data_IF_956606402786
#
_entry.id   IF_956606402786
#
_cell.length_a   1.000
_cell.length_b   1.000
_cell.length_c   1.000
_cell.angle_alpha   90.00
_cell.angle_beta   90.00
_cell.angle_gamma   90.00
#
_symmetry.space_group_name_H-M   'P 1'
#
loop_
_entity.id
_entity.type
_entity.pdbx_description
1 polymer ?
#
# COMPACT_ATOMS: atom_id res chain seq x y z
N UNK A 1 21.76 9.63 -3.34
CA UNK A 1 22.61 8.54 -3.31
C UNK A 1 23.43 8.21 -2.04
N UNK A 2 23.33 7.43 -1.28
CA UNK A 2 23.69 6.31 0.15
C UNK A 2 25.63 7.09 0.07
N UNK A 3 26.44 7.70 1.13
CA UNK A 3 26.85 8.49 1.68
C UNK A 3 28.29 7.45 1.65
N UNK A 4 27.90 5.98 1.39
CA UNK A 4 28.91 4.31 1.82
C UNK A 4 29.02 3.97 0.10
N UNK A 5 28.73 4.97 -0.70
CA UNK A 5 28.91 4.11 -2.11
C UNK A 5 30.49 4.14 -2.63
N UNK A 6 31.55 3.89 -1.69
CA UNK A 6 32.86 4.07 -2.10
C UNK A 6 33.28 2.79 -2.98
N UNK A 7 33.53 2.90 -3.82
CA UNK A 7 33.90 1.31 -4.36
C UNK A 7 32.41 1.02 -5.20
N UNK A 8 31.84 0.84 -5.43
CA UNK A 8 30.27 0.48 -6.02
C UNK A 8 30.58 1.22 -7.62
N UNK A 9 30.42 -0.29 -7.97
CA UNK A 9 30.73 0.28 -9.68
C UNK A 9 28.91 0.59 -10.50
N UNK A 10 28.78 1.84 -10.67
CA UNK A 10 27.08 1.82 -11.15
C UNK A 10 26.40 1.58 -13.27
N UNK A 11 26.16 0.90 -13.31
CA UNK A 11 25.87 0.87 -15.08
C UNK A 11 24.47 2.11 -14.90
N UNK A 12 24.46 2.95 -16.16
CA UNK A 12 23.47 3.89 -16.28
C UNK A 12 22.68 3.26 -17.33
N UNK A 13 22.80 1.53 -17.62
CA UNK A 13 22.56 1.25 -18.63
C UNK A 13 21.54 -0.07 -18.32
N UNK A 14 21.52 0.04 -16.93
CA UNK A 14 20.13 -1.04 -16.44
C UNK A 14 19.10 -0.55 -16.17
N UNK A 15 18.27 -1.59 -17.15
CA UNK A 15 16.74 -1.66 -16.78
C UNK A 15 16.21 -2.37 -15.33
N UNK A 16 15.10 -1.92 -15.51
CA UNK A 16 14.36 -2.29 -14.40
C UNK A 16 13.61 -3.90 -14.59
N UNK A 17 14.66 -4.98 -13.59
CA UNK A 17 14.50 -6.37 -13.36
C UNK A 17 12.85 -6.58 -13.20
N UNK A 18 12.12 -7.77 -13.67
CA UNK A 18 11.44 -8.79 -13.12
C UNK A 18 11.53 -9.18 -11.69
N UNK A 19 10.57 -8.96 -10.73
CA UNK A 19 10.58 -9.16 -9.67
C UNK A 19 10.46 -10.92 -9.48
N UNK A 20 10.04 -11.73 -10.62
CA UNK A 20 9.80 -13.34 -10.57
C UNK A 20 11.54 -13.52 -10.96
N UNK A 21 12.28 -12.61 -11.46
CA UNK A 21 13.29 -13.45 -12.18
C UNK A 21 14.35 -13.94 -10.85
N UNK A 22 13.81 -14.05 -9.84
CA UNK A 22 14.59 -14.48 -8.71
C UNK A 22 13.81 -16.11 -8.53
N UNK A 23 13.08 -16.24 -9.36
CA UNK A 23 12.52 -17.72 -9.11
C UNK A 23 12.73 -18.44 -10.95
N UNK A 24 13.73 -17.26 -11.59
CA UNK A 24 13.88 -18.22 -12.92
C UNK A 24 15.33 -18.09 -12.85
N UNK A 25 16.11 -18.81 -14.13
CA UNK A 25 16.90 -19.06 -14.18
C UNK A 25 17.79 -17.76 -14.95
N UNK A 26 19.39 -17.62 -15.26
CA UNK A 26 19.55 -16.58 -15.95
C UNK A 26 18.75 -16.23 -17.03
N UNK A 27 18.75 -17.35 -17.69
CA UNK A 27 18.29 -17.60 -19.25
C UNK A 27 17.01 -17.33 -19.26
N UNK A 28 16.34 -17.09 -18.26
CA UNK A 28 14.78 -16.87 -18.52
C UNK A 28 14.50 -15.12 -18.17
N UNK A 29 15.52 -15.03 -17.63
CA UNK A 29 15.34 -13.60 -16.88
C UNK A 29 14.33 -12.24 -17.65
N UNK A 30 13.68 -11.51 -17.41
CA UNK A 30 12.81 -10.63 -18.31
C UNK A 30 12.63 -9.29 -17.42
N UNK A 31 13.08 -8.13 -18.76
CA UNK A 31 13.50 -6.67 -17.89
C UNK A 31 12.18 -5.88 -18.27
N UNK A 32 12.17 -4.97 -17.89
CA UNK A 32 11.16 -3.75 -18.59
C UNK A 32 12.05 -2.43 -19.25
N UNK A 33 11.59 -2.11 -20.47
CA UNK A 33 12.07 -1.17 -21.18
C UNK A 33 11.87 0.57 -20.65
N UNK A 34 12.97 1.56 -20.37
CA UNK A 34 12.62 2.13 -19.92
C UNK A 34 12.03 3.39 -21.09
N UNK A 35 10.45 3.34 -20.35
CA UNK A 35 9.40 4.54 -21.15
C UNK A 35 8.50 4.91 -20.01
N UNK A 36 7.72 6.09 -19.69
CA UNK A 36 6.12 6.78 -19.34
C UNK A 36 5.20 4.94 -19.86
N UNK A 37 4.49 5.25 -18.53
CA UNK A 37 3.31 4.76 -18.73
C UNK A 37 2.29 4.63 -19.36
N UNK A 38 2.13 3.98 -20.40
CA UNK A 38 0.81 3.85 -21.39
C UNK A 38 0.06 3.25 -21.09
N UNK A 39 -1.48 3.20 -20.82
CA UNK A 39 -2.37 1.68 -20.80
C UNK A 39 -2.54 1.36 -21.94
N UNK A 40 -2.18 1.71 -23.10
CA UNK A 40 -2.09 0.92 -24.03
C UNK A 40 -0.54 -0.05 -25.25
N UNK A 41 0.37 0.28 -24.65
CA UNK A 41 1.36 0.19 -25.14
C UNK A 41 1.80 -1.41 -24.68
N UNK A 42 2.18 -2.56 -25.33
CA UNK A 42 2.61 -3.52 -24.88
C UNK A 42 3.81 -3.92 -24.46
N UNK A 43 4.63 -2.83 -24.43
CA UNK A 43 5.93 -2.86 -23.90
C UNK A 43 6.31 -2.70 -22.17
N UNK A 44 4.73 -2.18 -21.65
CA UNK A 44 4.26 -1.87 -20.13
C UNK A 44 4.69 -3.59 -19.63
N UNK A 45 5.01 -4.69 -20.40
CA UNK A 45 5.33 -6.14 -19.95
C UNK A 45 6.33 -6.30 -20.01
N UNK A 46 7.27 -7.10 -19.43
CA UNK A 46 8.34 -7.15 -19.47
C UNK A 46 8.80 -8.43 -20.20
N UNK A 47 9.57 -8.28 -21.10
CA UNK A 47 10.76 -8.73 -21.97
C UNK A 47 11.66 -9.90 -21.67
N UNK A 48 12.04 -10.66 -22.60
CA UNK A 48 12.68 -11.90 -22.43
C UNK A 48 14.53 -11.98 -22.72
N UNK A 49 14.46 -10.31 -23.14
CA UNK A 49 15.50 -9.39 -23.86
C UNK A 49 16.34 -8.66 -22.67
N UNK A 50 17.61 -8.68 -21.63
CA UNK A 50 17.79 -7.67 -21.60
C UNK A 50 18.12 -6.76 -22.54
N UNK A 51 17.37 -5.70 -22.16
CA UNK A 51 16.81 -4.29 -22.61
C UNK A 51 18.16 -2.97 -22.25
N UNK A 52 18.51 -2.26 -22.82
CA UNK A 52 19.68 -1.82 -22.51
C UNK A 52 18.78 0.21 -22.35
N UNK A 53 18.67 0.97 -21.46
CA UNK A 53 18.52 2.41 -21.11
C UNK A 53 19.39 2.80 -22.29
N UNK A 54 18.65 3.57 -22.44
CA UNK A 54 19.71 4.58 -23.55
C UNK A 54 19.40 5.84 -22.69
N UNK A 55 20.19 7.17 -22.95
CA UNK A 55 20.34 8.56 -23.06
C UNK A 55 19.15 9.18 -23.24
N UNK A 56 18.27 8.51 -24.73
CA UNK A 56 17.26 9.39 -24.82
C UNK A 56 16.18 9.29 -24.50
N UNK A 57 15.77 8.09 -23.76
CA UNK A 57 14.84 7.36 -22.98
C UNK A 57 14.59 8.14 -21.68
N UNK A 58 16.16 8.85 -21.05
CA UNK A 58 15.53 9.02 -19.71
C UNK A 58 15.74 10.55 -20.01
N UNK A 59 16.22 11.76 -21.40
CA UNK A 59 15.17 12.59 -21.73
C UNK A 59 14.19 12.59 -21.98
N UNK A 60 13.18 11.81 -22.35
CA UNK A 60 12.15 11.66 -22.65
C UNK A 60 11.12 11.97 -21.09
N UNK A 61 11.53 10.99 -20.38
CA UNK A 61 11.07 10.86 -18.96
C UNK A 61 11.29 12.00 -18.57
N UNK A 62 12.31 12.73 -18.72
CA UNK A 62 12.88 13.65 -17.85
C UNK A 62 11.67 14.92 -18.42
N UNK A 63 11.70 14.67 -19.96
CA UNK A 63 11.11 16.48 -20.73
C UNK A 63 9.15 15.81 -20.02
N UNK A 64 9.02 14.77 -19.94
CA UNK A 64 7.79 14.12 -19.53
C UNK A 64 7.43 15.29 -18.07
N UNK A 65 8.64 14.64 -16.92
CA UNK A 65 8.15 15.44 -15.85
C UNK A 65 8.68 17.07 -16.21
N UNK A 66 9.07 17.78 -16.48
CA UNK A 66 9.13 18.73 -16.84
C UNK A 66 7.73 19.76 -16.99
N UNK A 67 7.26 18.53 -18.03
CA UNK A 67 5.80 19.38 -18.86
C UNK A 67 4.79 18.89 -17.68
N UNK A 68 4.78 18.00 -16.84
CA UNK A 68 3.57 17.84 -16.29
C UNK A 68 3.66 17.71 -14.75
N UNK A 69 4.97 18.18 -14.38
CA UNK A 69 4.99 18.36 -13.03
C UNK A 69 5.70 20.17 -13.23
N UNK A 70 6.87 20.28 -13.33
CA UNK A 70 7.79 21.28 -12.43
C UNK A 70 6.47 22.66 -13.76
N UNK A 71 5.87 22.49 -14.93
CA UNK A 71 5.26 23.68 -15.01
C UNK A 71 3.76 23.84 -14.67
N UNK A 72 3.19 22.80 -13.48
CA UNK A 72 2.02 23.22 -13.28
C UNK A 72 2.53 23.28 -11.79
N UNK A 73 3.39 23.69 -11.47
CA UNK A 73 3.54 24.45 -9.79
C UNK A 73 3.29 23.56 -8.99
N UNK A 74 4.07 22.37 -8.41
CA UNK A 74 3.90 21.19 -7.80
C UNK A 74 3.31 21.77 -6.09
N UNK A 75 3.21 22.64 -5.88
CA UNK A 75 2.92 23.36 -4.66
C UNK A 75 1.46 23.16 -4.20
N UNK A 76 0.96 23.40 -5.89
CA UNK A 76 -0.89 23.36 -6.29
C UNK A 76 -1.43 22.15 -6.30
N UNK A 77 -0.47 21.35 -6.59
CA UNK A 77 -1.00 19.69 -6.88
C UNK A 77 -1.46 19.25 -5.63
N UNK A 78 -2.95 18.47 -5.96
CA UNK A 78 -3.23 17.83 -5.38
C UNK A 78 -2.52 16.72 -4.95
N UNK A 79 -2.62 15.87 -3.85
CA UNK A 79 -1.46 14.65 -3.60
C UNK A 79 -1.56 13.59 -4.66
N UNK A 80 -3.00 13.10 -5.04
CA UNK A 80 -2.76 11.86 -5.81
C UNK A 80 -2.77 12.08 -7.48
N UNK A 81 -3.06 13.22 -7.58
CA UNK A 81 -2.37 13.64 -8.97
C UNK A 81 -0.61 13.55 -9.08
N UNK A 82 -0.10 14.06 -7.70
CA UNK A 82 1.42 14.34 -7.59
C UNK A 82 1.52 12.53 -8.29
N UNK A 83 1.39 11.60 -7.08
CA UNK A 83 1.47 10.21 -6.94
C UNK A 83 1.32 9.38 -8.65
N UNK A 84 0.11 10.27 -9.46
CA UNK A 84 -0.27 9.58 -10.21
C UNK A 84 0.80 9.88 -11.23
N UNK A 85 1.25 11.11 -11.37
CA UNK A 85 2.38 11.73 -12.26
C UNK A 85 3.92 11.23 -12.22
N UNK A 86 4.13 10.95 -10.98
CA UNK A 86 5.55 10.05 -10.65
C UNK A 86 5.24 8.55 -11.18
N UNK A 87 3.72 8.02 -10.66
CA UNK A 87 3.78 6.67 -11.39
C UNK A 87 4.13 6.22 -12.79
N UNK A 88 2.96 7.69 -13.51
CA UNK A 88 3.14 7.10 -15.02
C UNK A 88 4.52 6.91 -15.40
N UNK A 89 5.32 7.71 -14.72
CA UNK A 89 7.09 8.62 -15.27
C UNK A 89 8.11 7.51 -14.75
N UNK A 90 7.74 7.11 -13.31
CA UNK A 90 9.08 6.85 -12.76
C UNK A 90 9.00 5.10 -12.59
N UNK A 91 8.11 4.01 -12.67
CA UNK A 91 7.80 2.97 -12.37
C UNK A 91 8.03 2.19 -13.43
N UNK A 92 9.02 2.25 -14.59
CA UNK A 92 9.69 1.46 -15.06
C UNK A 92 11.71 2.25 -15.14
N UNK A 93 11.70 3.12 -14.04
CA UNK A 93 12.61 3.29 -13.39
C UNK A 93 13.56 2.83 -12.97
N UNK A 94 14.65 2.53 -12.62
CA UNK A 94 15.08 1.18 -11.40
C UNK A 94 15.69 2.56 -10.33
N UNK A 95 15.25 1.70 -9.11
CA UNK A 95 15.78 3.25 -7.86
C UNK A 95 17.08 3.12 -7.78
N UNK A 96 17.92 1.56 -8.09
CA UNK A 96 19.27 1.82 -8.17
C UNK A 96 19.74 1.31 -9.33
N UNK A 97 21.37 1.71 -9.93
CA UNK A 97 21.90 1.44 -10.96
C UNK A 97 22.97 0.45 -10.48
N UNK A 98 23.78 0.29 -8.96
CA UNK A 98 24.32 -0.16 -8.09
C UNK A 98 24.32 -1.67 -8.70
N UNK A 99 25.85 -2.20 -9.38
CA UNK A 99 25.87 -3.65 -9.85
C UNK A 99 25.95 -4.67 -8.67
N UNK A 100 25.90 -4.54 -7.60
CA UNK A 100 25.90 -5.60 -6.59
C UNK A 100 24.58 -5.98 -5.72
N UNK A 101 23.63 -4.88 -6.46
CA UNK A 101 22.27 -5.09 -6.50
C UNK A 101 21.45 -5.18 -7.53
N UNK A 102 20.29 -6.18 -7.26
CA UNK A 102 19.12 -5.96 -8.00
C UNK A 102 18.18 -5.30 -8.62
N UNK A 103 18.28 -4.76 -9.27
CA UNK A 103 17.68 -3.35 -9.97
C UNK A 103 16.02 -3.77 -10.47
N UNK A 104 15.56 -4.14 -9.58
CA UNK A 104 14.01 -4.84 -9.33
C UNK A 104 12.85 -3.66 -8.33
N UNK A 105 13.11 -3.05 -7.91
CA UNK A 105 12.34 -1.79 -7.52
C UNK A 105 12.11 -0.61 -8.18
N UNK A 106 11.35 0.08 -8.09
CA UNK A 106 11.48 1.19 -9.35
C UNK A 106 11.64 2.48 -8.59
N UNK A 107 11.66 3.48 -8.97
CA UNK A 107 12.11 4.12 -8.52
C UNK A 107 10.93 4.99 -7.93
N UNK A 108 9.35 4.92 -8.81
CA UNK A 108 8.66 5.24 -7.88
C UNK A 108 7.93 4.52 -6.63
N UNK A 109 8.12 3.71 -6.69
CA UNK A 109 8.03 2.67 -5.66
C UNK A 109 8.95 3.09 -4.14
N UNK A 110 10.29 3.22 -4.44
CA UNK A 110 11.06 3.97 -3.41
C UNK A 110 10.95 4.99 -2.93
N UNK A 111 10.58 6.16 -3.70
CA UNK A 111 9.93 7.45 -3.65
C UNK A 111 9.10 7.39 -2.57
N UNK A 112 7.85 6.50 -3.27
CA UNK A 112 6.47 6.39 -2.53
C UNK A 112 6.59 6.22 -0.84
N UNK A 113 7.46 5.06 -0.87
CA UNK A 113 7.85 4.05 0.18
C UNK A 113 8.46 5.18 1.26
N UNK A 114 9.49 6.01 0.98
CA UNK A 114 10.45 7.06 1.66
C UNK A 114 9.49 8.15 2.18
N UNK A 115 8.43 8.58 0.85
CA UNK A 115 7.25 9.45 1.87
C UNK A 115 6.90 9.52 2.50
N UNK A 116 5.97 8.04 1.86
CA UNK A 116 5.23 7.40 3.31
C UNK A 116 5.83 7.11 5.02
N UNK A 117 6.90 6.60 4.98
CA UNK A 117 7.64 6.79 6.07
C UNK A 117 8.15 7.90 6.90
N UNK A 118 8.93 8.86 5.98
CA UNK A 118 8.79 10.42 6.38
C UNK A 118 7.47 10.98 6.96
N UNK A 119 6.75 11.13 6.46
CA UNK A 119 4.76 11.57 6.90
C UNK A 119 4.44 10.52 8.29
N UNK A 120 4.60 9.32 8.08
CA UNK A 120 4.41 8.70 9.25
C UNK A 120 5.32 9.24 10.54
N UNK A 121 6.80 9.19 10.61
CA UNK A 121 8.09 9.52 11.51
C UNK A 121 7.33 11.01 11.78
N UNK A 122 6.71 11.95 10.85
CA UNK A 122 6.59 13.29 10.77
C UNK A 122 5.47 13.38 11.89
N UNK A 123 4.54 12.75 11.58
CA UNK A 123 3.52 12.62 12.66
C UNK A 123 3.58 12.00 13.98
N UNK A 124 4.18 11.09 14.01
CA UNK A 124 4.54 10.63 15.25
C UNK A 124 5.12 10.76 16.36
N UNK A 125 6.22 12.09 15.57
CA UNK A 125 6.85 13.04 16.68
C UNK A 125 6.13 14.23 16.68
N UNK A 126 5.01 14.48 16.47
CA UNK A 126 4.41 15.79 16.52
C UNK A 126 3.54 15.03 17.52
N UNK A 127 2.58 14.13 17.60
CA UNK A 127 2.00 13.64 18.40
C UNK A 127 2.67 13.23 19.97
N UNK A 128 3.18 12.77 19.62
CA UNK A 128 4.61 12.51 20.80
C UNK A 128 5.59 13.74 21.29
N UNK A 129 4.94 15.13 20.69
CA UNK A 129 5.87 15.92 21.27
C UNK A 129 7.55 16.39 21.29
N UNK A 130 7.68 15.19 20.25
CA UNK A 130 9.10 15.09 19.87
C UNK A 130 9.89 16.21 19.53
N UNK A 131 10.60 17.59 19.52
CA UNK A 131 11.10 18.64 18.97
C UNK A 131 12.49 18.63 18.11
N UNK A 132 12.73 17.61 18.66
CA UNK A 132 14.72 17.61 17.78
C UNK A 132 14.36 16.18 17.39
N UNK A 133 13.88 16.41 16.11
CA UNK A 133 14.16 15.32 15.27
C UNK A 133 15.51 14.70 14.94
N UNK A 134 16.81 15.65 14.62
CA UNK A 134 17.80 15.13 14.63
C UNK A 134 18.52 14.19 16.03
N UNK A 135 17.93 14.57 16.72
CA UNK A 135 18.67 13.92 18.01
C UNK A 135 17.66 12.63 17.81
N UNK A 136 16.51 12.46 17.34
CA UNK A 136 15.37 11.05 17.25
C UNK A 136 16.19 10.26 16.24
N UNK A 137 16.43 10.99 14.90
CA UNK A 137 16.32 10.42 14.10
C UNK A 137 17.52 9.75 13.74
N UNK A 138 18.72 11.04 14.45
CA UNK A 138 20.08 9.97 13.72
C UNK A 138 21.12 10.13 15.16
N UNK A 139 20.94 10.77 16.11
CA UNK A 139 21.92 10.54 17.31
C UNK A 139 21.61 9.27 18.04
N UNK A 140 20.32 9.37 17.77
CA UNK A 140 19.63 8.07 19.12
C UNK A 140 19.10 6.76 18.32
N UNK A 141 19.27 7.36 17.08
CA UNK A 141 19.16 5.84 16.17
C UNK A 141 18.58 4.49 15.98
N UNK A 142 19.79 4.27 16.89
CA UNK A 142 20.35 2.87 16.87
C UNK A 142 19.08 2.43 17.87
N UNK A 143 18.52 2.99 19.24
CA UNK A 143 17.72 3.06 19.86
C UNK A 143 16.34 3.34 20.12
N UNK A 144 15.94 4.62 18.69
CA UNK A 144 14.90 4.56 18.21
C UNK A 144 14.43 3.62 17.59
N UNK A 145 14.51 3.01 16.75
CA UNK A 145 14.87 1.74 15.83
C UNK A 145 13.93 0.40 16.67
N UNK A 146 14.08 0.54 17.49
CA UNK A 146 13.44 -0.16 18.32
C UNK A 146 12.05 -0.26 19.29
N UNK A 147 11.94 0.91 18.82
CA UNK A 147 10.66 1.97 19.14
C UNK A 147 9.67 1.45 17.97
N UNK A 148 8.33 0.69 18.76
CA UNK A 148 7.32 0.81 17.71
C UNK A 148 6.20 2.36 17.64
N UNK A 149 6.78 2.96 16.50
CA UNK A 149 6.65 4.03 15.91
C UNK A 149 5.46 4.17 14.89
N UNK A 150 5.76 2.79 14.02
CA UNK A 150 4.95 2.49 12.89
C UNK A 150 3.34 1.27 13.39
N UNK A 151 2.93 1.69 12.45
CA UNK A 151 1.37 0.73 12.47
C UNK A 151 0.89 0.01 10.98
N UNK A 152 0.98 -1.15 11.01
CA UNK A 152 0.52 -2.09 10.06
C UNK A 152 -0.97 -1.88 10.26
N UNK A 153 -2.06 -1.17 9.77
CA UNK A 153 -3.16 -1.17 9.05
C UNK A 153 -3.72 -2.34 8.26
N UNK A 154 -4.30 -3.54 8.31
CA UNK A 154 -5.24 -4.32 7.21
C UNK A 154 -6.22 -4.32 7.66
N UNK A 155 -6.86 -4.85 6.21
CA UNK A 155 -7.96 -4.75 5.85
C UNK A 155 -8.91 -5.82 5.26
N UNK A 156 -9.59 -6.99 5.44
CA UNK A 156 -10.00 -7.81 4.56
C UNK A 156 -11.76 -8.10 4.78
N UNK A 157 -12.25 -8.00 3.04
CA UNK A 157 -13.49 -8.08 3.66
C UNK A 157 -14.00 -10.02 3.86
N UNK A 158 -14.74 -9.93 4.67
CA UNK A 158 -15.51 -10.97 4.79
C UNK A 158 -16.89 -11.50 3.90
N UNK A 159 -17.15 -11.88 3.33
CA UNK A 159 -18.35 -12.82 2.85
C UNK A 159 -18.24 -12.45 1.13
N UNK A 160 -17.29 -11.90 0.88
CA UNK A 160 -17.14 -11.70 -0.63
C UNK A 160 -17.43 -12.98 -1.34
N UNK A 161 -17.12 -14.39 -1.76
CA UNK A 161 -17.91 -15.81 -2.02
C UNK A 161 -19.41 -15.99 -2.27
N UNK A 162 -19.88 -15.67 -1.21
CA UNK A 162 -21.11 -15.63 -0.77
C UNK A 162 -22.25 -14.30 -1.19
N UNK A 163 -21.53 -13.05 -1.28
CA UNK A 163 -21.79 -12.44 -2.07
C UNK A 163 -21.79 -12.15 -3.85
N UNK A 164 -20.67 -12.20 -3.78
CA UNK A 164 -20.38 -12.87 -5.64
C UNK A 164 -20.99 -13.67 -6.35
N UNK A 165 -21.15 -15.09 -6.02
CA UNK A 165 -22.04 -16.51 -6.02
C UNK A 165 -23.58 -16.40 -5.97
N UNK A 166 -24.18 -15.23 -4.88
CA UNK A 166 -25.52 -15.60 -4.56
C UNK A 166 -26.25 -15.25 -6.03
N UNK A 167 -26.13 -16.00 -6.96
CA UNK A 167 -27.00 -15.43 -8.72
C UNK A 167 -27.49 -16.43 -9.29
N UNK A 168 -29.04 -15.23 -9.85
CA UNK A 168 -29.73 -16.86 -10.75
C UNK A 168 -28.49 -16.57 -11.94
N UNK A 169 -28.91 -17.89 -12.38
CA UNK A 169 -28.81 -19.10 -13.53
C UNK A 169 -28.70 -17.51 -15.07
N UNK A 170 -29.90 -17.16 -14.77
CA UNK A 170 -30.09 -15.91 -16.08
C UNK A 170 -29.29 -14.66 -15.79
N UNK A 171 -28.23 -14.62 -16.58
CA UNK A 171 -27.10 -13.11 -16.89
C UNK A 171 -25.99 -13.19 -15.89
N UNK A 172 -25.68 -14.39 -15.24
CA UNK A 172 -24.78 -15.21 -14.29
C UNK A 172 -23.39 -14.26 -14.24
N UNK A 173 -22.74 -14.35 -15.54
CA UNK A 173 -21.73 -13.58 -15.86
C UNK A 173 -21.62 -12.12 -15.69
N UNK A 174 -22.68 -11.59 -16.17
CA UNK A 174 -22.74 -10.25 -16.03
C UNK A 174 -22.77 -9.51 -14.55
N UNK A 175 -23.46 -10.58 -13.78
CA UNK A 175 -23.63 -10.59 -12.27
C UNK A 175 -22.23 -10.34 -11.38
N UNK A 176 -21.69 -11.49 -11.96
CA UNK A 176 -20.44 -11.92 -11.83
C UNK A 176 -19.40 -10.58 -11.68
N UNK A 177 -19.52 -9.81 -12.66
CA UNK A 177 -18.20 -8.79 -12.93
C UNK A 177 -18.80 -7.53 -12.32
N UNK A 178 -20.35 -7.50 -12.41
CA UNK A 178 -20.37 -6.02 -11.32
C UNK A 178 -20.30 -6.27 -10.47
N UNK A 179 -20.64 -7.16 -9.26
CA UNK A 179 -20.43 -7.68 -8.39
C UNK A 179 -19.39 -7.59 -8.06
N UNK A 180 -18.13 -8.63 -8.24
CA UNK A 180 -16.68 -7.82 -8.50
C UNK A 180 -16.24 -6.55 -8.66
N UNK A 181 -16.45 -6.03 -9.68
CA UNK A 181 -16.34 -4.48 -9.90
C UNK A 181 -16.72 -3.54 -8.55
N UNK A 182 -17.95 -3.87 -8.19
CA UNK A 182 -18.54 -3.33 -7.36
C UNK A 182 -17.80 -3.44 -5.65
N UNK A 183 -17.26 -4.32 -5.51
CA UNK A 183 -16.49 -4.87 -4.41
C UNK A 183 -14.87 -4.19 -4.19
N UNK A 184 -14.84 -4.19 -5.55
CA UNK A 184 -13.18 -3.03 -6.20
C UNK A 184 -13.46 -1.99 -5.71
N UNK A 185 -14.45 -0.97 -6.15
CA UNK A 185 -15.00 0.21 -5.95
C UNK A 185 -15.29 0.37 -4.51
N UNK A 186 -15.85 -0.29 -3.63
CA UNK A 186 -16.17 -0.13 -2.16
C UNK A 186 -14.72 -0.20 -1.61
N UNK A 187 -13.95 -1.27 -1.67
CA UNK A 187 -12.70 -1.30 -0.98
C UNK A 187 -11.64 -0.04 -1.40
N UNK A 188 -11.88 0.70 -2.34
CA UNK A 188 -11.15 1.57 -2.60
C UNK A 188 -11.78 2.89 -1.72
N UNK A 189 -12.78 2.88 -2.07
CA UNK A 189 -13.84 4.28 -1.05
C UNK A 189 -13.40 3.89 0.41
N UNK A 190 -13.71 2.46 0.66
CA UNK A 190 -12.85 2.51 2.56
C UNK A 190 -11.46 2.65 2.43
N UNK A 191 -10.55 2.57 1.48
CA UNK A 191 -9.69 2.79 1.98
C UNK A 191 -9.27 4.64 2.07
N UNK A 192 -9.70 4.87 0.72
CA UNK A 192 -9.84 6.44 0.84
C UNK A 192 -10.25 7.31 2.11
N UNK A 193 -11.49 6.93 2.64
CA UNK A 193 -12.59 6.97 4.17
C UNK A 193 -11.42 6.95 5.01
N UNK A 194 -10.62 5.84 5.11
CA UNK A 194 -9.59 5.39 6.06
C UNK A 194 -8.53 6.57 5.99
N UNK A 195 -7.58 6.70 5.18
CA UNK A 195 -6.81 7.35 4.58
C UNK A 195 -6.85 9.10 5.35
N UNK A 196 -8.11 9.46 4.97
CA UNK A 196 -8.71 10.78 5.46
C UNK A 196 -9.06 10.96 6.15
N UNK A 197 -9.97 10.10 7.29
CA UNK A 197 -9.83 9.98 8.77
C UNK A 197 -8.19 9.94 9.54
N UNK A 198 -7.35 9.10 9.02
CA UNK A 198 -6.30 9.37 9.27
C UNK A 198 -4.98 10.46 9.25
N UNK A 199 -5.63 11.54 8.19
CA UNK A 199 -4.89 12.02 7.67
C UNK A 199 -3.77 11.92 6.94
N UNK A 200 -3.55 11.01 6.11
CA UNK A 200 -2.45 10.18 5.16
C UNK A 200 -3.04 10.35 4.19
N UNK A 201 -2.30 10.06 3.36
CA UNK A 201 -2.08 10.05 1.78
C UNK A 201 -2.04 8.85 1.10
N UNK A 202 -2.31 8.86 -0.28
CA UNK A 202 -2.34 6.89 -0.77
C UNK A 202 -0.62 6.48 -0.94
N UNK A 203 0.06 7.84 -0.83
CA UNK A 203 1.28 7.07 -0.51
C UNK A 203 1.75 5.90 0.51
N UNK A 204 0.94 6.12 1.72
CA UNK A 204 0.68 5.20 2.57
C UNK A 204 0.07 3.97 2.54
N UNK A 205 -0.89 3.52 1.73
CA UNK A 205 -1.68 2.54 1.06
C UNK A 205 -0.20 1.94 0.18
N UNK A 206 0.20 0.69 1.14
CA UNK A 206 1.38 -0.12 0.41
C UNK A 206 0.24 -1.35 -0.89
N UNK A 207 -1.06 -1.75 -0.19
CA UNK A 207 -1.75 -2.61 -1.10
C UNK A 207 -3.23 -2.31 -0.96
N UNK A 208 -3.59 -2.76 -2.29
CA UNK A 208 -5.20 -2.47 -2.09
C UNK A 208 -5.99 -3.19 -3.08
N UNK A 209 -6.07 -4.55 -3.38
CA UNK A 209 -7.10 -5.18 -3.93
C UNK A 209 -7.32 -6.90 -3.60
N UNK A 210 -8.59 -7.30 -4.30
CA UNK A 210 -8.63 -8.74 -3.64
C UNK A 210 -9.76 -9.05 -2.70
N UNK A 211 -10.29 -7.47 -2.02
CA UNK A 211 -10.61 -7.32 -0.76
C UNK A 211 -10.01 -7.20 -0.31
N UNK A 212 -8.13 -7.14 0.16
CA UNK A 212 -7.36 -6.66 0.85
C UNK A 212 -6.74 -5.67 1.24
N UNK A 213 -6.25 -4.89 1.74
CA UNK A 213 -5.35 -3.79 1.84
C UNK A 213 -4.15 -3.81 3.05
N UNK A 214 -3.38 -3.19 3.16
CA UNK A 214 -2.33 -2.83 3.78
C UNK A 214 -2.61 -1.19 3.64
N UNK A 215 -2.12 -0.13 4.99
CA UNK A 215 -1.57 0.93 5.21
C UNK A 215 -0.23 1.02 5.97
N UNK A 216 0.35 1.84 5.94
CA UNK A 216 1.24 2.26 7.22
C UNK A 216 0.99 3.69 7.65
N UNK A 217 0.88 3.42 9.15
CA UNK A 217 0.23 4.36 9.30
C UNK A 217 1.17 4.75 10.88
N UNK A 218 1.30 5.83 11.81
CA UNK A 218 1.60 5.37 12.95
C UNK A 218 1.07 5.22 13.90
N UNK A 219 1.94 4.60 14.70
CA UNK A 219 1.45 4.04 16.21
C UNK A 219 1.37 5.19 17.18
N UNK A 220 0.41 5.92 17.25
CA UNK A 220 -0.46 6.76 18.26
C UNK A 220 -1.96 6.09 18.60
N UNK A 221 -2.02 6.47 20.15
CA UNK A 221 -3.05 6.14 20.28
C UNK A 221 -4.67 6.79 19.50
N UNK A 222 -4.38 7.85 19.29
CA UNK A 222 -5.45 8.23 18.47
C UNK A 222 -5.38 7.49 16.65
N UNK A 223 -4.17 7.40 16.21
CA UNK A 223 -4.68 6.55 15.21
C UNK A 223 -5.23 5.22 15.05
N UNK A 224 -5.02 4.69 16.08
CA UNK A 224 -5.76 2.97 16.18
C UNK A 224 -6.54 3.59 16.76
N UNK A 225 -7.38 4.65 17.53
CA UNK A 225 -9.06 4.64 18.03
C UNK A 225 -9.81 5.16 16.74
N UNK A 226 -8.92 5.67 15.95
CA UNK A 226 -9.65 6.47 15.01
C UNK A 226 -9.71 5.21 13.23
N UNK A 227 -8.47 4.23 13.55
CA UNK A 227 -8.98 3.21 13.04
C UNK A 227 -10.12 2.15 13.02
N UNK A 228 -10.07 1.92 14.54
CA UNK A 228 -11.04 1.33 14.77
C UNK A 228 -12.28 2.05 14.67
N UNK A 229 -12.72 3.23 15.09
CA UNK A 229 -14.23 3.86 14.58
C UNK A 229 -14.59 3.82 13.39
N UNK A 230 -13.23 4.11 12.49
CA UNK A 230 -14.06 4.46 11.16
C UNK A 230 -14.29 2.69 10.77
N UNK A 231 -13.52 1.40 11.22
CA UNK A 231 -14.16 0.08 11.08
C UNK A 231 -15.52 -0.32 11.22
N UNK A 232 -15.65 0.38 12.24
CA UNK A 232 -16.86 0.12 13.09
C UNK A 232 -18.05 1.03 12.44
N UNK A 233 -17.76 2.14 11.76
CA UNK A 233 -18.88 3.15 10.94
C UNK A 233 -19.40 2.24 9.70
N UNK A 234 -18.09 2.05 8.74
CA UNK A 234 -18.26 0.68 7.62
C UNK A 234 -18.41 -0.63 8.02
N UNK A 235 -18.86 -1.08 8.93
CA UNK A 235 -19.27 -2.25 9.28
C UNK A 235 -20.95 -2.28 9.85
N UNK A 236 -21.05 -1.14 10.35
CA UNK A 236 -22.89 -0.68 10.24
C UNK A 236 -23.34 -0.12 9.38
N UNK A 237 -22.61 0.51 8.48
CA UNK A 237 -23.17 0.85 6.71
C UNK A 237 -23.27 -0.64 6.19
N UNK A 238 -22.42 -1.52 5.99
CA UNK A 238 -22.48 -2.52 5.55
C UNK A 238 -23.74 -3.60 6.04
N UNK A 239 -23.65 -3.75 7.86
CA UNK A 239 -25.12 -4.38 8.24
C UNK A 239 -26.11 -3.81 7.38
N UNK A 240 -26.30 -2.28 7.08
CA UNK A 240 -27.92 -2.05 6.91
C UNK A 240 -27.64 -2.18 4.95
N UNK A 241 -26.71 -2.44 4.52
CA UNK A 241 -26.88 -2.35 2.81
C UNK A 241 -26.91 -3.91 2.69
N UNK A 242 -26.47 -4.74 3.40
CA UNK A 242 -26.30 -6.13 2.88
C UNK A 242 -26.51 -7.33 3.81
N UNK A 243 -26.89 -6.95 4.77
CA UNK A 243 -27.81 -7.69 5.63
C UNK A 243 -26.94 -8.60 6.82
N UNK A 244 -25.67 -8.10 7.03
CA UNK A 244 -24.25 -8.66 7.59
C UNK A 244 -24.18 -9.75 6.50
N UNK A 245 -24.21 -9.98 5.67
CA UNK A 245 -23.19 -10.46 4.26
C UNK A 245 -22.19 -10.23 4.05
N UNK A 246 -21.47 -8.70 4.16
CA UNK A 246 -20.25 -8.59 4.02
C UNK A 246 -19.89 -8.03 5.34
N UNK A 247 -18.44 -7.83 5.22
CA UNK A 247 -18.21 -7.86 7.05
C UNK A 247 -16.37 -7.19 6.65
N UNK A 248 -16.13 -6.05 7.38
CA UNK A 248 -14.65 -5.58 6.78
C UNK A 248 -13.85 -5.90 8.52
N UNK A 249 -12.88 -6.82 7.84
CA UNK A 249 -12.50 -7.18 8.81
C UNK A 249 -11.13 -6.15 9.14
N UNK A 250 -10.95 -5.84 9.87
CA UNK A 250 -9.41 -4.55 10.15
C UNK A 250 -8.55 -5.16 11.38
N UNK A 251 -7.51 -5.31 11.55
CA UNK A 251 -6.44 -5.60 12.15
C UNK A 251 -5.37 -4.42 12.28
N UNK A 252 -4.71 -4.28 13.48
CA UNK A 252 -3.44 -2.97 13.61
C UNK A 252 -2.44 -3.56 14.46
N UNK A 253 -1.14 -3.91 13.58
CA UNK A 253 -0.21 -4.77 14.13
C UNK A 253 0.97 -3.22 14.57
N UNK A 254 1.39 -2.84 15.50
CA UNK A 254 2.83 -1.73 15.89
C UNK A 254 3.99 -2.25 15.64
N UNK A 255 5.04 -2.09 14.85
CA UNK A 255 6.13 -2.09 14.35
C UNK A 255 7.33 -1.43 14.92
N UNK A 256 8.31 -1.86 14.71
CA UNK A 256 9.43 -0.70 14.84
C UNK A 256 10.22 -0.53 13.43
N UNK A 257 11.06 0.30 13.13
CA UNK A 257 11.88 0.59 11.97
C UNK A 257 12.81 -0.89 11.70
N UNK A 258 13.13 -1.54 12.44
CA UNK A 258 13.82 -2.73 12.30
C UNK A 258 12.83 -3.46 12.04
N UNK A 259 11.82 -4.00 12.09
CA UNK A 259 10.77 -4.79 11.85
C UNK A 259 10.72 -4.64 10.28
N UNK A 260 10.65 -3.22 9.71
CA UNK A 260 10.91 -2.81 8.15
C UNK A 260 11.99 -2.97 7.74
N UNK A 261 13.52 -3.03 8.10
CA UNK A 261 14.55 -2.90 6.93
C UNK A 261 14.48 -4.70 6.99
N UNK A 262 15.61 -4.80 5.78
CA UNK A 262 15.85 -6.75 5.03
C UNK A 262 17.31 -7.06 6.22
N UNK A 263 17.85 -6.39 6.87
CA UNK A 263 18.99 -6.57 7.76
C UNK A 263 18.38 -5.93 9.22
N UNK A 264 18.05 -7.16 10.16
CA UNK A 264 17.91 -6.43 11.36
C UNK A 264 19.40 -6.92 12.31
N UNK A 265 19.60 -5.39 13.04
CA UNK A 265 20.29 -6.01 13.86
C UNK A 265 20.80 -7.48 14.81
N UNK A 266 21.46 -7.94 15.23
CA UNK A 266 21.55 -9.48 15.90
C UNK A 266 21.02 -9.65 16.96
N UNK A 267 20.59 -8.74 17.73
CA UNK A 267 19.79 -8.61 19.14
C UNK A 267 18.31 -8.21 18.66
N UNK A 268 17.77 -7.97 17.60
CA UNK A 268 16.35 -7.83 17.29
C UNK A 268 16.12 -8.97 15.99
N UNK A 269 14.53 -9.53 17.13
CA UNK A 269 14.28 -10.96 16.37
C UNK A 269 13.12 -9.99 15.33
N UNK A 270 12.95 -10.03 14.20
CA UNK A 270 12.36 -9.25 13.14
C UNK A 270 10.70 -9.97 13.39
N UNK A 271 9.93 -9.13 13.05
CA UNK A 271 8.76 -9.89 13.12
C UNK A 271 8.13 -9.83 11.45
N UNK A 272 7.76 -11.08 11.51
CA UNK A 272 7.12 -11.10 9.95
C UNK A 272 5.58 -10.12 10.32
N UNK A 273 5.88 -9.69 10.01
CA UNK A 273 5.21 -8.44 9.80
C UNK A 273 3.35 -8.31 9.15
N UNK A 274 3.50 -8.81 7.97
CA UNK A 274 2.36 -9.36 7.45
C UNK A 274 1.73 -10.27 7.86
N UNK A 275 2.37 -11.49 8.59
CA UNK A 275 1.62 -12.40 9.05
C UNK A 275 0.93 -12.01 10.60
N UNK A 276 1.72 -11.30 11.22
CA UNK A 276 1.20 -10.73 12.38
C UNK A 276 0.22 -9.89 12.32
N UNK A 277 0.18 -8.90 11.43
CA UNK A 277 -1.10 -8.44 11.22
C UNK A 277 -2.46 -9.05 10.23
N UNK A 278 -1.89 -10.54 9.72
CA UNK A 278 -2.85 -11.22 9.19
C UNK A 278 -3.83 -12.03 10.24
N UNK A 279 -3.15 -12.49 11.71
CA UNK A 279 -3.29 -12.83 12.77
C UNK A 279 -4.34 -11.97 13.02
N UNK A 280 -4.21 -11.06 13.45
CA UNK A 280 -5.17 -9.81 14.27
C UNK A 280 -6.47 -9.81 12.78
N UNK A 281 -6.37 -9.85 11.78
CA UNK A 281 -7.76 -9.39 11.02
C UNK A 281 -8.21 -11.02 11.35
N UNK A 282 -7.16 -12.33 10.88
CA UNK A 282 -8.23 -13.15 11.34
C UNK A 282 -9.18 -13.19 12.65
N UNK A 283 -8.73 -12.83 13.88
CA UNK A 283 -9.09 -12.68 15.11
C UNK A 283 -10.16 -11.96 14.98
N UNK A 284 -10.39 -10.67 14.26
CA UNK A 284 -11.68 -9.96 13.86
C UNK A 284 -12.59 -10.42 13.25
N UNK A 285 -12.36 -11.35 11.97
CA UNK A 285 -13.40 -11.99 11.47
C UNK A 285 -14.12 -13.22 12.21
N UNK A 286 -13.77 -13.91 13.50
CA UNK A 286 -13.87 -14.59 14.37
C UNK A 286 -14.81 -13.92 15.40
N UNK A 287 -14.69 -12.43 15.57
CA UNK A 287 -15.77 -11.91 16.35
C UNK A 287 -16.17 -10.46 15.53
N UNK A 288 -17.17 -11.09 14.46
CA UNK A 288 -17.89 -9.78 14.03
C UNK A 288 -18.29 -8.66 14.50
N UNK A 289 -19.68 -9.23 15.06
CA UNK A 289 -20.31 -7.68 15.90
C UNK A 289 -20.38 -8.27 17.32
N UNK A 290 -20.35 -6.32 17.47
CA UNK A 290 -20.14 -6.47 18.94
C UNK A 290 -21.98 -6.71 18.68
N UNK A 291 -21.95 -6.56 20.37
CA UNK A 291 -23.74 -6.72 20.77
C UNK A 291 -24.54 -5.91 20.35
N UNK A 292 -24.34 -4.46 20.29
CA UNK A 292 -25.28 -3.49 19.60
C UNK A 292 -25.81 -4.38 18.25
N UNK A 293 -24.74 -4.41 17.58
CA UNK A 293 -24.94 -4.58 15.80
C UNK A 293 -25.58 -5.74 15.80
N UNK A 294 -25.26 -6.99 16.87
CA UNK A 294 -26.23 -8.60 16.96
C UNK A 294 -27.12 -7.58 17.48
N UNK A 295 -27.54 -7.13 18.42
CA UNK A 295 -29.07 -6.33 19.09
C UNK A 295 -29.73 -5.97 18.03
N UNK A 296 -29.00 -4.92 16.87
CA UNK A 296 -30.18 -4.74 15.37
C UNK A 296 -30.14 -5.64 14.56
N UNK A 297 -29.29 -6.94 14.41
CA UNK A 297 -29.87 -7.44 13.57
C UNK A 297 -30.81 -8.91 13.92
N UNK A 298 -30.86 -9.24 15.44
CA UNK A 298 -31.37 -9.40 15.83
C UNK A 298 -33.05 -8.90 16.39
N UNK A 299 -33.59 -7.60 15.64
CA UNK A 299 -34.72 -7.13 16.61
C UNK A 299 -35.73 -7.44 14.90
N UNK A 300 -36.49 -7.81 15.52
CA UNK A 300 -38.05 -8.44 14.65
C UNK A 300 -38.14 -7.24 13.76
N UNK A 301 -38.08 -6.06 14.56
CA UNK A 301 -38.72 -5.05 13.67
C UNK A 301 -37.82 -4.11 12.64
N UNK A 302 -36.67 -4.48 12.63
CA UNK A 302 -35.07 -4.06 11.88
C UNK A 302 -35.68 -4.28 10.45
N UNK A 303 -35.70 -3.23 9.81
CA UNK A 303 -35.86 -3.62 8.38
C UNK A 303 -34.34 -4.13 7.51
N UNK A 304 -33.47 -4.98 8.32
CA UNK A 304 -32.58 -5.33 7.81
C UNK A 304 -33.00 -7.33 7.92
N UNK A 305 -33.91 -7.41 8.81
CA UNK A 305 -34.43 -8.79 8.05
C UNK A 305 -35.43 -9.37 6.93
N UNK A 306 -35.86 -8.04 6.41
CA UNK A 306 -36.94 -7.98 5.10
C UNK A 306 -36.25 -8.02 3.92
N UNK A 307 -35.28 -8.20 3.47
CA UNK A 307 -34.10 -8.20 2.24
C UNK A 307 -33.87 -9.83 2.12
N UNK A 308 -35.21 -10.10 1.45
CA UNK A 308 -35.22 -11.47 0.30
C UNK A 308 -34.68 -10.91 -0.92
#
# INVERSE_FOLDING_TARGET
>A
GDLNDRGVKFDSDLCLENIFNVFSGDAESSYFSLHELDAIKKDNFPHGNKSIATQGQYRSIMRYLEENFWKKSPISMEENELLRILEDTLIYVPSSTNMKEHADISLYDHMKMTGAIAAVLMKYMEMSKITDYKEFCFTHNKENRNKDVFLMISGDFSGIQKFIYRIRSEGAMRMLRGRSFYLDIALENIVDELLEELHLSRANLIYCSGGHFYILADNTKETQDTAKAVAEKINQGLVKLFSGTLYLAMGCEPLCANDLMAESDEVHHKKNVFRSVSEKVFTAKASRYGPDILTEIFDENSNINRAD
#
